data_IF_244285182095
#
_entry.id   IF_244285182095
#
_cell.length_a   1.000
_cell.length_b   1.000
_cell.length_c   1.000
_cell.angle_alpha   90.00
_cell.angle_beta   90.00
_cell.angle_gamma   90.00
#
_symmetry.space_group_name_H-M   'P 1'
#
loop_
_entity.id
_entity.type
_entity.pdbx_description
1 polymer ?
#
# COMPACT_ATOMS: atom_id res chain seq x y z
N UNK A 1 -24.53 -6.76 1.30
CA UNK A 1 -23.83 -4.94 1.39
C UNK A 1 -22.80 -4.73 2.04
N UNK A 2 -23.40 -5.17 3.63
CA UNK A 2 -22.64 -4.84 5.11
C UNK A 2 -21.29 -5.10 4.95
N UNK A 3 -20.64 -6.40 4.39
CA UNK A 3 -19.46 -6.76 4.13
C UNK A 3 -18.48 -6.20 2.76
N UNK A 4 -19.04 -5.51 2.00
CA UNK A 4 -18.74 -4.43 1.05
C UNK A 4 -18.31 -3.18 1.34
N UNK A 5 -18.93 -2.77 2.73
CA UNK A 5 -18.52 -1.60 3.18
C UNK A 5 -17.14 -1.21 4.28
N UNK A 6 -17.31 -2.51 4.64
CA UNK A 6 -16.08 -2.73 5.53
C UNK A 6 -14.39 -2.27 5.18
N UNK A 7 -14.49 -2.71 3.93
CA UNK A 7 -13.44 -2.39 3.72
C UNK A 7 -12.93 -1.35 3.11
N UNK A 8 -14.07 -0.84 2.29
CA UNK A 8 -13.93 0.77 1.86
C UNK A 8 -13.62 1.55 3.34
N UNK A 9 -14.33 1.53 4.29
CA UNK A 9 -14.21 2.60 5.55
C UNK A 9 -12.91 1.70 6.31
N UNK A 10 -12.30 0.64 6.13
CA UNK A 10 -10.79 0.64 6.97
C UNK A 10 -10.11 1.62 5.72
N UNK A 11 -9.98 1.27 4.82
CA UNK A 11 -9.33 2.30 3.46
C UNK A 11 -9.37 3.71 4.00
N UNK A 12 -10.41 4.34 4.20
CA UNK A 12 -10.94 5.78 4.52
C UNK A 12 -10.14 6.15 5.67
N UNK A 13 -10.51 5.07 7.28
CA UNK A 13 -9.74 5.33 8.24
C UNK A 13 -8.09 5.29 7.94
N UNK A 14 -7.75 4.66 7.33
CA UNK A 14 -6.20 4.55 6.59
C UNK A 14 -5.57 5.48 5.91
N UNK A 15 -6.76 6.04 5.27
CA UNK A 15 -6.02 7.38 4.93
C UNK A 15 -6.16 8.49 5.43
N UNK A 16 -6.49 8.99 6.54
CA UNK A 16 -7.12 9.49 7.59
C UNK A 16 -6.03 9.93 8.64
N UNK A 17 -5.69 8.62 9.18
CA UNK A 17 -4.58 8.53 10.28
C UNK A 17 -2.99 8.23 9.20
N UNK A 18 -3.18 8.83 7.80
CA UNK A 18 -1.64 9.09 7.46
C UNK A 18 -0.53 7.64 7.04
N UNK A 19 -1.68 6.59 7.87
CA UNK A 19 -0.70 5.24 7.74
C UNK A 19 -0.40 5.23 5.65
N UNK A 20 -1.67 5.51 5.25
CA UNK A 20 -2.13 5.26 3.43
C UNK A 20 -1.96 6.43 2.89
N UNK A 21 -1.34 6.25 2.16
CA UNK A 21 -0.83 7.76 1.16
C UNK A 21 -1.94 7.87 0.10
N UNK A 22 -2.49 7.19 -0.67
CA UNK A 22 -3.02 6.76 -1.65
C UNK A 22 -3.95 5.78 -1.88
N UNK A 23 -5.17 5.81 -2.61
CA UNK A 23 -5.58 4.75 -3.20
C UNK A 23 -6.59 4.92 -3.95
N UNK A 24 -6.54 3.79 -5.09
CA UNK A 24 -7.29 3.73 -6.48
C UNK A 24 -7.94 2.72 -6.33
N UNK A 25 -9.16 2.28 -6.91
CA UNK A 25 -9.88 1.12 -7.97
C UNK A 25 -10.08 1.18 -8.95
N UNK A 26 -10.07 0.42 -9.86
CA UNK A 26 -10.38 0.08 -11.13
C UNK A 26 -11.95 0.62 -10.79
N UNK A 27 -13.05 1.34 -11.93
CA UNK A 27 -14.30 0.99 -11.84
C UNK A 27 -15.25 0.43 -11.86
N UNK A 28 -14.75 -1.15 -11.85
CA UNK A 28 -15.53 -2.26 -11.39
C UNK A 28 -15.40 -2.52 -10.37
N UNK A 29 -14.05 -2.29 -9.41
CA UNK A 29 -13.96 -2.46 -8.05
C UNK A 29 -13.97 -3.26 -7.65
N UNK A 30 -12.74 -4.48 -8.51
CA UNK A 30 -12.12 -5.35 -8.55
C UNK A 30 -10.27 -5.54 -8.25
N UNK A 31 -9.74 -4.49 -9.13
CA UNK A 31 -8.48 -4.15 -8.11
C UNK A 31 -8.21 -2.42 -8.46
N UNK A 32 -7.50 -2.47 -7.76
CA UNK A 32 -7.16 -0.99 -7.05
C UNK A 32 -5.39 -0.95 -7.09
N UNK A 33 -5.09 -0.01 -6.14
CA UNK A 33 -3.57 -0.06 -5.42
C UNK A 33 -3.39 1.00 -4.30
N UNK A 34 -2.86 1.13 -3.59
CA UNK A 34 -2.23 1.17 -2.64
C UNK A 34 -1.35 2.29 -2.12
N UNK A 35 -0.90 3.31 -1.60
CA UNK A 35 0.94 3.95 -1.75
C UNK A 35 0.39 3.90 -0.14
N UNK A 36 1.73 2.86 0.33
CA UNK A 36 2.35 3.47 1.64
C UNK A 36 3.52 3.53 2.13
N UNK A 37 3.88 4.23 2.81
CA UNK A 37 5.57 4.40 3.26
C UNK A 37 6.07 3.86 4.78
N UNK A 38 6.25 2.64 4.65
CA UNK A 38 6.70 1.83 5.71
C UNK A 38 7.88 0.95 6.23
N UNK A 39 8.54 1.02 7.00
CA UNK A 39 9.61 0.23 7.54
C UNK A 39 8.85 -1.36 6.93
N UNK A 40 9.91 -2.48 7.15
CA UNK A 40 9.77 -3.96 6.67
C UNK A 40 8.99 -4.35 7.69
N UNK A 41 9.07 -4.48 8.79
CA UNK A 41 8.31 -5.34 9.74
C UNK A 41 6.75 -4.39 10.24
N UNK A 42 6.62 -3.05 9.81
CA UNK A 42 5.37 -2.28 9.71
C UNK A 42 4.82 -2.91 8.60
N UNK A 43 5.13 -3.14 7.12
CA UNK A 43 4.71 -3.61 6.20
C UNK A 43 4.15 -4.93 6.28
N UNK A 44 4.37 -5.91 7.04
CA UNK A 44 4.33 -7.04 7.13
C UNK A 44 3.14 -7.73 8.19
N UNK A 45 2.94 -6.17 9.19
CA UNK A 45 2.06 -5.91 10.02
C UNK A 45 0.84 -5.41 9.49
N UNK A 46 1.15 -4.30 8.71
CA UNK A 46 -0.22 -4.04 7.19
C UNK A 46 -0.58 -5.08 6.51
N UNK A 47 0.10 -5.95 6.14
CA UNK A 47 -0.42 -6.86 4.81
C UNK A 47 -0.73 -7.93 5.58
N UNK A 48 -1.08 -8.45 6.91
CA UNK A 48 -1.45 -9.08 7.65
C UNK A 48 -3.18 -8.84 7.74
N UNK A 49 -3.51 -7.56 7.99
CA UNK A 49 -4.98 -6.94 8.25
C UNK A 49 -5.51 -7.31 6.46
N UNK A 50 -4.79 -7.05 5.36
CA UNK A 50 -5.31 -7.27 4.03
C UNK A 50 -5.37 -8.55 3.68
N UNK A 51 -4.97 -9.76 4.40
CA UNK A 51 -4.80 -10.41 3.68
C UNK A 51 -6.13 -11.85 3.78
N UNK A 52 -7.22 -11.27 4.70
CA UNK A 52 -8.10 -12.10 4.42
C UNK A 52 -9.10 -11.45 3.23
N UNK A 53 -8.81 -9.89 3.01
CA UNK A 53 -9.66 -9.38 1.91
C UNK A 53 -9.35 -9.18 0.33
N UNK A 54 -8.20 -9.53 0.35
CA UNK A 54 -7.69 -8.81 -1.30
C UNK A 54 -6.43 -10.24 -1.51
N UNK A 55 -5.68 -10.62 -2.43
CA UNK A 55 -4.48 -10.96 -2.89
C UNK A 55 -3.55 -9.30 -3.01
N UNK A 56 -2.33 -9.18 -3.04
CA UNK A 56 -1.24 -8.51 -3.14
C UNK A 56 -0.54 -8.60 -3.85
N UNK A 57 0.37 -7.80 -4.90
CA UNK A 57 1.53 -7.72 -5.06
C UNK A 57 2.30 -6.66 -4.77
N UNK A 58 3.25 -6.63 -4.11
CA UNK A 58 4.04 -5.59 -3.30
C UNK A 58 5.12 -5.22 -4.54
N UNK A 59 5.23 -3.75 -4.66
CA UNK A 59 6.16 -3.51 -5.32
C UNK A 59 7.52 -2.23 -4.86
N UNK A 60 8.26 -2.53 -3.95
CA UNK A 60 8.95 -1.76 -3.52
C UNK A 60 9.46 -0.42 -3.80
N UNK A 61 9.81 0.59 -3.65
CA UNK A 61 9.54 1.88 -3.91
C UNK A 61 10.74 2.50 -3.24
N UNK A 62 12.00 3.00 -4.28
CA UNK A 62 13.12 3.40 -3.33
C UNK A 62 13.11 5.13 -3.86
N UNK A 63 13.61 5.82 -3.26
CA UNK A 63 13.69 7.40 -3.19
C UNK A 63 14.51 7.55 -4.15
N UNK A 64 14.32 9.00 -5.04
CA UNK A 64 15.30 9.27 -5.90
C UNK A 64 17.02 9.45 -5.30
N UNK A 65 16.74 10.05 -3.97
CA UNK A 65 18.53 9.67 -3.58
C UNK A 65 19.05 7.94 -3.33
N UNK A 66 18.34 7.83 -3.05
CA UNK A 66 18.80 5.74 -2.76
C UNK A 66 19.18 5.73 -4.20
N UNK A 67 18.19 5.90 -5.48
CA UNK A 67 18.65 5.57 -6.90
C UNK A 67 19.61 5.90 -7.61
N UNK A 68 19.83 7.16 -7.07
CA UNK A 68 21.39 7.96 -7.31
C UNK A 68 22.68 7.46 -6.70
N UNK A 69 22.73 7.14 -5.29
CA UNK A 69 23.35 6.53 -4.41
C UNK A 69 23.71 5.10 -5.27
N UNK A 70 22.95 4.25 -5.45
CA UNK A 70 23.12 2.59 -6.15
C UNK A 70 23.49 2.67 -7.34
N UNK A 71 23.52 4.19 -8.35
CA UNK A 71 23.92 4.23 -10.10
C UNK A 71 25.38 4.30 -9.23
N UNK A 72 25.85 5.55 -8.60
CA UNK A 72 27.34 5.71 -8.33
C UNK A 72 28.03 5.13 -7.51
N UNK A 73 27.52 3.77 -6.84
CA UNK A 73 28.08 2.63 -7.01
C UNK A 73 28.63 1.34 -7.20
N UNK A 74 28.58 1.72 -8.64
CA UNK A 74 28.31 1.26 -10.09
C UNK A 74 29.35 1.61 -11.33
N UNK A 75 29.24 2.62 -11.08
CA UNK A 75 29.86 3.44 -12.14
C UNK A 75 31.44 4.00 -11.57
#
# INVERSE_FOLDING_TARGET
MKLWLSMPELVKNSLQAGVMKDRGADATGMTGYSIIELSGPELFKALLQWTPYVRFKVIPIITVDQMIEGIKEVT
#
